data_IF_068391736914
#
_entry.id   IF_068391736914
#
_cell.length_a   1.000
_cell.length_b   1.000
_cell.length_c   1.000
_cell.angle_alpha   90.00
_cell.angle_beta   90.00
_cell.angle_gamma   90.00
#
_symmetry.space_group_name_H-M   'P 1'
#
loop_
_entity.id
_entity.type
_entity.pdbx_description
1 polymer ?
#
# COMPACT_ATOMS: atom_id res chain seq x y z
N UNK A 1 -24.19 -21.61 -14.75
CA UNK A 1 -24.03 -22.50 -14.61
C UNK A 1 -23.44 -23.24 -13.36
N UNK A 2 -23.82 -24.34 -12.50
CA UNK A 2 -23.35 -24.50 -11.23
C UNK A 2 -21.89 -25.16 -10.86
N UNK A 3 -20.88 -24.51 -10.25
CA UNK A 3 -19.78 -24.83 -10.34
C UNK A 3 -19.72 -26.30 -9.31
N UNK A 4 -20.05 -27.35 -9.61
CA UNK A 4 -20.68 -28.53 -9.16
C UNK A 4 -19.30 -29.37 -9.40
N UNK A 5 -18.14 -29.22 -9.10
CA UNK A 5 -17.13 -30.72 -8.89
C UNK A 5 -16.02 -30.02 -7.82
N UNK A 6 -16.08 -29.78 -6.75
CA UNK A 6 -14.87 -29.42 -5.88
C UNK A 6 -15.27 -30.63 -4.16
N UNK A 7 -14.95 -31.52 -4.04
CA UNK A 7 -15.05 -32.02 -2.38
C UNK A 7 -14.56 -31.13 -1.78
N UNK A 8 -13.63 -30.33 -2.15
CA UNK A 8 -13.00 -29.26 -1.02
C UNK A 8 -12.52 -28.33 -2.12
N UNK A 9 -12.53 -27.07 -1.49
CA UNK A 9 -11.85 -25.82 -2.26
C UNK A 9 -11.69 -24.86 -0.71
N UNK A 10 -10.48 -24.71 -0.64
CA UNK A 10 -9.41 -24.33 0.32
C UNK A 10 -8.88 -23.15 -0.17
N UNK A 11 -8.26 -22.70 -1.51
CA UNK A 11 -7.92 -21.56 -2.18
C UNK A 11 -8.80 -20.27 -2.34
N UNK A 12 -8.55 -19.13 -1.84
CA UNK A 12 -9.47 -17.99 -2.24
C UNK A 12 -9.83 -17.79 -3.85
N UNK A 13 -10.47 -17.36 -3.78
CA UNK A 13 -11.29 -17.11 -5.61
C UNK A 13 -11.88 -15.86 -5.56
N UNK A 14 -12.38 -15.02 -6.82
CA UNK A 14 -12.83 -13.86 -6.95
C UNK A 14 -12.14 -13.03 -7.17
N UNK A 15 -12.58 -11.62 -7.42
CA UNK A 15 -12.03 -10.33 -7.54
C UNK A 15 -11.46 -9.90 -6.50
N UNK A 16 -10.87 -9.24 -6.32
CA UNK A 16 -9.58 -9.14 -5.61
C UNK A 16 -9.34 -7.25 -5.23
N UNK A 17 -9.52 -6.17 -4.10
CA UNK A 17 -8.86 -5.03 -4.54
C UNK A 17 -8.24 -4.77 -2.75
N UNK A 18 -7.29 -3.86 -3.45
CA UNK A 18 -6.24 -3.11 -1.82
C UNK A 18 -6.08 -1.73 -2.26
N UNK A 19 -6.17 -1.26 -1.71
CA UNK A 19 -5.93 0.19 -1.05
C UNK A 19 -4.72 0.62 0.08
N UNK A 20 -3.93 1.44 -0.46
CA UNK A 20 -2.95 1.62 0.54
C UNK A 20 -2.10 3.31 0.57
N UNK A 21 -2.44 3.77 1.42
CA UNK A 21 -1.57 5.28 1.57
C UNK A 21 -0.17 5.26 1.21
N UNK A 22 0.07 6.60 0.36
CA UNK A 22 1.06 6.53 0.41
C UNK A 22 2.07 7.70 0.84
N UNK A 23 2.83 8.17 1.28
CA UNK A 23 3.61 9.59 1.94
C UNK A 23 3.17 10.36 0.45
N UNK A 24 3.35 11.49 1.32
CA UNK A 24 2.78 12.84 -0.11
C UNK A 24 3.78 13.00 -1.01
N UNK A 25 5.09 12.65 -0.32
CA UNK A 25 5.54 13.03 -1.88
C UNK A 25 6.30 11.62 -2.71
N UNK A 26 5.45 11.41 -2.52
CA UNK A 26 5.31 10.04 -4.15
C UNK A 26 4.62 9.97 -5.57
N UNK A 27 5.37 10.53 -6.35
CA UNK A 27 4.57 10.92 -7.42
C UNK A 27 4.42 9.32 -8.30
N UNK A 28 4.02 9.43 -9.39
CA UNK A 28 3.25 8.22 -10.24
C UNK A 28 4.39 7.68 -10.57
N UNK A 29 5.23 8.46 -11.51
CA UNK A 29 6.61 8.12 -11.80
C UNK A 29 7.78 7.52 -10.59
N UNK A 30 7.89 7.06 -9.91
CA UNK A 30 8.51 6.39 -8.69
C UNK A 30 7.97 5.15 -8.43
N UNK A 31 6.89 4.78 -9.16
CA UNK A 31 5.82 3.39 -8.69
C UNK A 31 6.46 2.97 -9.89
N UNK A 32 6.62 1.35 -9.45
CA UNK A 32 6.98 0.50 -10.56
C UNK A 32 6.75 -1.20 -10.32
N UNK A 33 6.19 -2.29 -11.00
CA UNK A 33 5.63 -3.15 -10.84
C UNK A 33 5.88 -4.71 -11.45
N UNK A 34 6.17 -5.31 -11.11
CA UNK A 34 6.95 -6.79 -11.35
C UNK A 34 5.62 -8.31 -11.03
N UNK A 35 5.47 -8.62 -11.74
CA UNK A 35 4.36 -10.20 -10.98
C UNK A 35 5.59 -11.23 -11.46
N UNK A 36 5.61 -11.92 -10.84
CA UNK A 36 6.89 -13.35 -10.76
C UNK A 36 6.83 -14.10 -9.57
N UNK A 37 6.60 -15.33 -10.26
CA UNK A 37 6.19 -16.40 -9.50
C UNK A 37 5.35 -16.49 -8.51
N UNK A 38 3.82 -15.75 -8.66
CA UNK A 38 2.62 -15.79 -8.44
C UNK A 38 2.89 -14.61 -7.74
N UNK A 39 3.78 -13.50 -7.26
CA UNK A 39 3.85 -12.13 -6.40
C UNK A 39 4.44 -11.04 -7.71
N UNK A 40 3.05 -10.32 -6.92
CA UNK A 40 3.13 -8.86 -7.27
C UNK A 40 3.98 -7.95 -6.60
N UNK A 41 5.16 -7.89 -6.95
CA UNK A 41 5.63 -7.02 -6.53
C UNK A 41 5.65 -5.05 -6.81
N UNK A 42 5.35 -4.42 -6.37
CA UNK A 42 5.19 -3.32 -6.46
C UNK A 42 6.42 -2.05 -5.12
N UNK A 43 7.03 -1.73 -6.20
CA UNK A 43 8.12 -0.80 -5.71
C UNK A 43 7.66 0.74 -5.88
N UNK A 44 8.00 1.21 -4.61
CA UNK A 44 7.85 2.52 -4.60
C UNK A 44 9.41 3.31 -4.02
N UNK A 45 9.93 4.30 -5.42
CA UNK A 45 11.10 4.76 -4.69
C UNK A 45 10.80 6.07 -3.81
N UNK A 46 11.44 6.90 -3.16
CA UNK A 46 11.09 7.96 -2.61
C UNK A 46 10.09 7.61 -0.99
N UNK A 47 9.85 6.37 -0.80
CA UNK A 47 8.58 6.57 0.05
C UNK A 47 9.33 6.41 1.25
N UNK A 48 10.80 5.90 1.59
CA UNK A 48 11.34 5.99 2.87
C UNK A 48 12.16 7.09 2.98
N UNK A 49 12.58 8.24 1.85
CA UNK A 49 13.07 9.35 2.10
C UNK A 49 12.56 10.11 2.70
N UNK A 50 13.06 10.22 4.36
CA UNK A 50 12.77 11.46 4.84
C UNK A 50 12.92 12.53 4.05
N UNK A 51 11.95 13.23 3.57
CA UNK A 51 12.03 14.52 2.93
C UNK A 51 12.80 15.14 4.01
N UNK A 52 14.33 16.22 3.51
CA UNK A 52 14.46 16.96 4.72
C UNK A 52 14.25 18.23 4.88
N UNK A 53 13.05 17.85 5.62
CA UNK A 53 12.14 18.57 6.36
C UNK A 53 12.68 19.01 7.69
N UNK A 54 13.38 20.69 7.05
CA UNK A 54 13.80 21.12 8.68
C UNK A 54 12.52 21.28 9.42
N UNK A 55 12.88 20.53 10.48
CA UNK A 55 12.41 20.15 11.65
C UNK A 55 11.34 21.36 12.32
N UNK A 56 10.03 21.50 12.01
CA UNK A 56 9.22 22.70 11.89
C UNK A 56 9.08 22.27 13.56
N UNK A 57 9.45 23.45 14.51
CA UNK A 57 8.55 23.07 16.27
C UNK A 57 7.36 23.44 15.50
N UNK A 58 6.17 22.60 16.47
CA UNK A 58 4.62 22.34 16.54
C UNK A 58 4.49 22.74 18.03
N UNK A 59 4.16 24.32 17.81
CA UNK A 59 3.76 24.63 19.13
C UNK A 59 1.96 23.74 19.75
N UNK A 60 2.48 23.12 21.50
CA UNK A 60 1.40 22.66 21.99
C UNK A 60 0.88 23.70 22.67
N UNK A 61 -0.18 23.72 21.91
CA UNK A 61 -0.99 24.93 22.87
C UNK A 61 -2.30 24.03 23.10
N UNK A 62 -2.23 23.67 24.19
CA UNK A 62 -3.78 23.11 24.73
C UNK A 62 -3.53 23.84 26.53
N UNK A 63 -5.69 24.61 26.65
CA UNK A 63 -5.38 24.78 28.02
C UNK A 63 -5.79 23.19 28.78
N UNK A 64 -4.87 23.14 29.80
CA UNK A 64 -5.44 21.88 30.59
C UNK A 64 -6.95 22.03 31.20
N UNK A 65 -7.55 22.09 31.04
CA UNK A 65 -9.17 22.01 31.62
C UNK A 65 -9.56 20.56 31.02
#
# INVERSE_FOLDING_TARGET
>A
EADDAFWQRERPHGAFQRSLGLPEQVEANDISAVSKDGLLTVRISGACESASVTHRRIPITGDPR
#
